data_IF_231743181083
#
_entry.id   IF_231743181083
#
_cell.length_a   1.000
_cell.length_b   1.000
_cell.length_c   1.000
_cell.angle_alpha   90.00
_cell.angle_beta   90.00
_cell.angle_gamma   90.00
#
_symmetry.space_group_name_H-M   'P 1'
#
loop_
_entity.id
_entity.type
_entity.pdbx_description
1 polymer ?
#
# COMPACT_ATOMS: atom_id res chain seq x y z
N UNK A 1 8.75 32.55 -48.63
CA UNK A 1 10.37 33.21 -49.06
C UNK A 1 10.87 32.58 -47.94
N UNK A 2 12.10 32.05 -48.31
CA UNK A 2 13.52 32.01 -47.38
C UNK A 2 13.02 31.07 -46.10
N UNK A 3 13.98 29.84 -46.03
CA UNK A 3 15.17 29.67 -45.82
C UNK A 3 16.20 29.40 -44.92
N UNK A 4 16.28 28.83 -44.32
CA UNK A 4 18.06 27.96 -43.87
C UNK A 4 17.56 27.03 -42.78
N UNK A 5 18.23 25.91 -42.64
CA UNK A 5 19.18 25.05 -43.18
C UNK A 5 20.02 25.08 -42.17
N UNK A 6 20.94 24.25 -42.00
CA UNK A 6 22.67 24.18 -41.30
C UNK A 6 22.48 23.65 -39.88
N UNK A 7 23.32 22.81 -39.29
CA UNK A 7 24.46 21.93 -39.73
C UNK A 7 24.79 20.67 -38.95
N UNK A 8 24.74 19.63 -39.83
CA UNK A 8 25.66 18.46 -39.41
C UNK A 8 26.83 18.74 -38.81
N UNK A 9 27.65 18.17 -37.55
CA UNK A 9 29.28 17.88 -37.91
C UNK A 9 29.24 16.94 -37.52
N UNK A 10 29.93 15.72 -38.47
CA UNK A 10 30.72 14.75 -38.39
C UNK A 10 32.07 15.01 -37.63
N UNK A 11 32.70 14.33 -36.72
CA UNK A 11 34.35 14.37 -37.05
C UNK A 11 34.86 12.58 -36.92
N UNK A 12 35.67 12.07 -37.66
CA UNK A 12 35.85 11.16 -37.79
C UNK A 12 37.14 10.84 -37.03
N UNK A 13 37.20 9.43 -36.79
CA UNK A 13 38.84 8.38 -36.85
C UNK A 13 39.95 9.35 -36.59
N UNK A 14 40.72 8.45 -35.37
CA UNK A 14 42.31 8.83 -35.30
C UNK A 14 42.39 7.12 -35.04
N UNK A 15 43.07 5.88 -35.79
CA UNK A 15 43.58 4.90 -35.30
C UNK A 15 45.04 5.22 -35.35
N UNK A 16 45.37 4.61 -34.04
CA UNK A 16 46.69 4.78 -33.59
C UNK A 16 47.45 3.09 -32.93
N UNK A 17 47.91 2.19 -34.22
CA UNK A 17 48.43 1.20 -33.77
C UNK A 17 49.56 1.44 -33.06
N UNK A 18 49.92 0.71 -32.18
CA UNK A 18 51.59 0.38 -31.64
C UNK A 18 51.46 -0.94 -30.57
N UNK A 19 52.41 -1.23 -30.98
CA UNK A 19 53.03 -2.70 -30.50
C UNK A 19 53.01 -3.16 -28.87
N UNK A 20 52.72 -4.04 -28.95
CA UNK A 20 53.30 -5.24 -27.32
C UNK A 20 54.54 -5.30 -27.21
N UNK A 21 54.94 -5.03 -25.13
CA UNK A 21 55.50 -6.40 -25.22
C UNK A 21 54.61 -6.96 -23.77
N UNK A 22 55.22 -8.56 -23.90
CA UNK A 22 54.50 -9.44 -23.31
C UNK A 22 55.45 -9.30 -21.95
N UNK A 23 54.75 -9.47 -20.73
CA UNK A 23 54.95 -9.82 -19.45
C UNK A 23 54.00 -10.52 -19.04
N UNK A 24 54.77 -11.74 -18.59
CA UNK A 24 54.78 -12.87 -17.58
C UNK A 24 53.19 -12.46 -16.57
N UNK A 25 52.76 -13.58 -16.33
CA UNK A 25 51.71 -13.84 -15.03
C UNK A 25 51.68 -13.76 -13.78
N UNK A 26 51.01 -13.48 -13.52
CA UNK A 26 50.07 -13.40 -11.91
C UNK A 26 48.73 -14.09 -11.79
N UNK A 27 48.91 -15.78 -11.94
CA UNK A 27 48.21 -15.97 -11.21
C UNK A 27 47.69 -15.33 -9.97
N UNK A 28 46.55 -14.64 -10.08
CA UNK A 28 45.70 -14.05 -9.40
C UNK A 28 44.27 -15.14 -9.47
N UNK A 29 44.23 -15.99 -9.02
CA UNK A 29 43.20 -17.32 -9.11
C UNK A 29 42.83 -17.64 -7.42
N UNK A 30 42.57 -16.21 -6.91
CA UNK A 30 42.22 -16.20 -5.70
C UNK A 30 41.25 -15.43 -5.13
N UNK A 31 39.76 -15.81 -6.00
CA UNK A 31 38.67 -15.25 -5.96
C UNK A 31 38.17 -16.92 -4.78
N UNK A 32 37.68 -16.44 -3.71
CA UNK A 32 37.03 -17.66 -2.85
C UNK A 32 36.13 -18.04 -3.53
N UNK A 33 36.16 -19.62 -3.63
CA UNK A 33 34.99 -20.21 -4.65
C UNK A 33 33.32 -20.20 -3.92
N UNK A 34 32.69 -19.83 -4.84
CA UNK A 34 31.41 -19.70 -3.90
C UNK A 34 30.89 -21.17 -3.16
N UNK A 35 30.71 -20.44 -1.58
CA UNK A 35 30.40 -20.74 -0.62
C UNK A 35 29.12 -22.46 -0.98
N UNK A 36 29.93 -23.44 -0.97
CA UNK A 36 29.10 -24.28 -1.32
C UNK A 36 28.37 -24.78 -0.28
N UNK A 37 27.43 -24.52 -0.02
CA UNK A 37 26.05 -24.78 1.18
C UNK A 37 26.61 -26.03 1.86
N UNK A 38 26.71 -26.11 2.70
CA UNK A 38 27.03 -27.58 3.58
C UNK A 38 26.08 -28.32 3.85
N UNK A 39 26.11 -29.85 4.06
CA UNK A 39 25.40 -30.55 3.91
C UNK A 39 24.22 -30.32 4.88
N UNK A 40 23.27 -30.79 4.77
CA UNK A 40 22.22 -30.64 5.61
C UNK A 40 22.61 -31.14 7.35
N UNK A 41 21.67 -30.53 8.45
CA UNK A 41 22.26 -30.49 9.42
C UNK A 41 21.44 -32.04 9.62
N UNK A 42 22.11 -33.50 10.41
CA UNK A 42 21.53 -34.25 10.70
C UNK A 42 21.91 -34.77 12.32
N UNK A 43 20.93 -34.88 12.98
CA UNK A 43 20.98 -35.17 14.48
C UNK A 43 20.38 -36.40 14.75
N UNK A 44 20.85 -37.72 16.10
CA UNK A 44 19.85 -38.13 16.02
C UNK A 44 18.88 -37.94 17.21
N UNK A 45 18.21 -38.96 17.96
CA UNK A 45 17.62 -38.65 18.92
C UNK A 45 18.51 -37.76 20.26
N UNK A 46 19.14 -37.89 20.55
CA UNK A 46 19.69 -37.25 22.24
C UNK A 46 19.80 -35.72 21.77
N UNK A 47 20.78 -36.19 20.62
CA UNK A 47 20.97 -34.88 19.62
C UNK A 47 19.97 -33.52 19.68
N UNK A 48 19.08 -33.94 19.71
CA UNK A 48 17.63 -33.58 19.42
C UNK A 48 17.20 -33.08 20.37
N UNK A 49 17.16 -33.48 21.59
CA UNK A 49 16.50 -33.07 22.73
C UNK A 49 17.73 -31.82 23.57
N UNK A 50 18.88 -32.71 23.53
CA UNK A 50 19.69 -31.63 24.17
C UNK A 50 19.77 -30.36 23.45
N UNK A 51 19.53 -30.18 22.03
CA UNK A 51 19.47 -28.73 22.12
C UNK A 51 17.73 -28.25 21.56
N UNK A 52 17.23 -28.80 22.58
CA UNK A 52 15.55 -28.38 22.63
C UNK A 52 14.85 -28.42 21.19
N UNK A 53 14.79 -28.96 20.26
CA UNK A 53 14.24 -29.09 19.08
C UNK A 53 12.70 -29.51 19.17
N UNK A 54 11.59 -28.68 18.92
CA UNK A 54 10.90 -28.90 18.44
C UNK A 54 10.02 -28.45 17.07
N UNK A 55 8.86 -29.60 16.92
CA UNK A 55 8.78 -29.86 15.30
C UNK A 55 6.96 -29.75 15.78
N UNK A 56 6.66 -28.99 14.13
CA UNK A 56 4.81 -29.07 14.49
C UNK A 56 4.64 -28.53 12.83
N UNK A 57 3.36 -28.84 12.79
CA UNK A 57 2.35 -28.86 11.31
C UNK A 57 2.39 -27.60 11.36
N UNK A 58 2.48 -26.39 10.52
CA UNK A 58 1.62 -25.32 9.69
C UNK A 58 0.22 -25.64 9.71
N UNK A 59 -0.26 -24.58 10.30
CA UNK A 59 -1.66 -24.73 10.19
C UNK A 59 -1.91 -23.40 9.22
N UNK A 60 -3.07 -23.71 8.30
CA UNK A 60 -3.47 -22.55 7.32
C UNK A 60 -4.46 -21.71 7.93
N UNK A 61 -4.11 -20.10 7.73
CA UNK A 61 -4.61 -18.99 8.61
C UNK A 61 -5.03 -18.05 7.44
N UNK A 62 -6.25 -17.48 7.44
CA UNK A 62 -6.47 -15.83 6.51
C UNK A 62 -6.16 -14.79 7.74
N UNK A 63 -5.68 -13.74 7.03
CA UNK A 63 -5.55 -12.86 7.66
C UNK A 63 -5.33 -11.48 6.31
N UNK A 64 -5.69 -10.60 7.18
CA UNK A 64 -6.03 -8.90 6.76
C UNK A 64 -4.43 -8.36 6.21
N UNK A 65 -3.93 -8.55 5.14
CA UNK A 65 -2.52 -7.13 5.04
C UNK A 65 -3.23 -6.22 5.58
N UNK A 66 -1.93 -5.89 6.62
CA UNK A 66 -1.79 -4.72 7.42
C UNK A 66 -1.10 -3.49 7.11
N UNK A 67 -1.33 -2.40 6.24
CA UNK A 67 -0.26 -0.94 5.85
C UNK A 67 -0.66 -0.46 6.91
N UNK A 68 0.67 0.30 7.70
CA UNK A 68 0.60 1.22 8.39
C UNK A 68 0.43 2.82 7.88
N UNK A 69 -0.65 3.42 8.31
CA UNK A 69 -0.74 5.25 7.51
C UNK A 69 -0.76 6.05 8.64
N UNK A 70 -0.21 7.35 8.60
CA UNK A 70 -0.32 8.30 9.61
C UNK A 70 -2.03 9.04 9.16
N UNK A 71 -3.09 9.19 10.22
CA UNK A 71 -4.29 9.40 10.49
C UNK A 71 -4.42 11.26 10.39
N UNK A 72 -4.58 11.85 10.00
CA UNK A 72 -5.16 13.10 10.65
C UNK A 72 -7.13 13.51 10.43
N UNK A 73 -7.51 13.46 11.71
CA UNK A 73 -8.99 14.10 11.54
C UNK A 73 -9.57 15.21 10.89
N UNK A 74 -10.44 15.16 10.19
CA UNK A 74 -10.78 16.46 9.26
C UNK A 74 -11.90 17.17 9.77
N UNK A 75 -11.61 18.28 10.11
CA UNK A 75 -12.44 19.58 10.04
C UNK A 75 -14.37 19.29 8.75
N UNK A 76 -14.98 18.67 9.94
CA UNK A 76 -16.45 18.44 9.02
C UNK A 76 -16.94 19.73 8.40
N UNK A 77 -16.68 20.99 9.33
CA UNK A 77 -17.14 22.32 8.60
C UNK A 77 -16.95 22.44 7.38
N UNK A 78 -15.40 22.11 7.25
CA UNK A 78 -14.95 22.24 5.54
C UNK A 78 -15.67 21.83 4.43
N UNK A 79 -16.07 20.48 4.99
CA UNK A 79 -17.03 19.22 3.99
C UNK A 79 -18.54 20.30 3.76
N UNK A 80 -18.90 20.45 4.65
CA UNK A 80 -20.18 21.43 4.97
C UNK A 80 -20.12 22.56 4.10
N UNK A 81 -19.07 23.39 4.07
CA UNK A 81 -19.18 24.65 3.50
C UNK A 81 -18.26 24.48 1.76
N UNK A 82 -17.87 23.19 1.56
CA UNK A 82 -17.18 23.19 -0.11
C UNK A 82 -18.97 22.08 -0.74
N UNK A 83 -19.52 21.30 -0.12
CA UNK A 83 -20.85 21.10 -0.91
C UNK A 83 -21.80 21.91 -0.71
N UNK A 84 -22.10 23.30 0.47
CA UNK A 84 -23.25 24.03 0.32
C UNK A 84 -22.89 25.10 -1.13
N UNK A 85 -21.68 25.64 -1.27
CA UNK A 85 -21.18 25.66 -2.53
C UNK A 85 -21.50 25.63 -3.78
N UNK A 86 -20.97 23.44 -3.90
CA UNK A 86 -21.65 23.01 -5.25
C UNK A 86 -22.77 23.05 -5.19
N UNK A 87 -23.94 22.63 -4.67
CA UNK A 87 -25.28 22.97 -4.46
C UNK A 87 -25.80 24.28 -4.33
N UNK A 88 -25.78 25.32 -4.27
CA UNK A 88 -25.55 26.45 -4.68
C UNK A 88 -25.18 26.87 -5.90
N UNK A 89 -24.72 26.69 -6.53
CA UNK A 89 -23.69 26.44 -8.00
C UNK A 89 -24.93 25.82 -8.97
N UNK A 90 -24.91 24.84 -8.45
CA UNK A 90 -26.26 23.60 -8.96
C UNK A 90 -27.44 24.45 -9.27
N UNK A 91 -27.58 24.89 -7.85
CA UNK A 91 -29.57 25.35 -7.83
C UNK A 91 -28.98 26.60 -8.66
N UNK A 92 -28.42 27.51 -8.48
CA UNK A 92 -27.83 29.29 -9.41
C UNK A 92 -27.53 28.32 -11.33
N UNK A 93 -27.61 27.45 -11.54
CA UNK A 93 -27.47 27.02 -13.00
C UNK A 93 -29.10 26.85 -13.72
N UNK A 94 -29.07 26.02 -12.77
CA UNK A 94 -31.10 25.63 -13.10
C UNK A 94 -31.86 27.07 -12.92
N UNK A 95 -31.50 27.08 -11.83
CA UNK A 95 -32.39 28.61 -12.46
C UNK A 95 -32.69 29.80 -13.32
N UNK A 96 -31.13 29.81 -13.98
CA UNK A 96 -30.48 30.50 -15.09
C UNK A 96 -31.16 29.38 -16.54
N UNK A 97 -30.93 28.29 -16.57
CA UNK A 97 -31.79 27.33 -17.50
C UNK A 97 -33.11 27.89 -17.92
N UNK A 98 -34.06 27.66 -16.83
CA UNK A 98 -34.98 27.68 -16.55
C UNK A 98 -35.55 29.13 -16.73
N UNK A 99 -35.31 29.92 -16.83
CA UNK A 99 -35.20 31.40 -17.23
C UNK A 99 -34.87 31.29 -18.65
N UNK A 100 -33.79 30.96 -19.68
CA UNK A 100 -33.06 31.21 -20.58
C UNK A 100 -34.42 30.48 -20.92
N UNK A 101 -34.96 28.97 -20.96
CA UNK A 101 -36.45 28.34 -21.52
C UNK A 101 -37.22 29.05 -21.52
N UNK A 102 -37.74 29.67 -20.43
CA UNK A 102 -39.00 31.12 -20.27
C UNK A 102 -38.77 31.48 -21.72
N UNK A 103 -38.03 32.46 -21.07
CA UNK A 103 -37.60 34.00 -22.06
C UNK A 103 -37.35 33.65 -23.66
N UNK A 104 -37.16 32.20 -24.07
CA UNK A 104 -37.08 31.55 -25.33
C UNK A 104 -38.05 31.61 -25.43
N UNK A 105 -39.18 31.23 -24.80
CA UNK A 105 -40.15 30.68 -25.11
C UNK A 105 -41.51 31.83 -25.57
N UNK A 106 -40.97 32.64 -24.88
CA UNK A 106 -41.81 33.89 -24.56
C UNK A 106 -41.13 34.79 -26.48
N UNK A 107 -39.85 35.09 -26.27
CA UNK A 107 -39.74 35.70 -27.45
C UNK A 107 -40.21 35.02 -28.89
N UNK A 108 -39.92 33.23 -29.45
CA UNK A 108 -40.53 33.23 -29.62
C UNK A 108 -42.18 32.72 -30.17
N UNK A 109 -42.90 33.07 -29.34
CA UNK A 109 -44.68 33.29 -29.41
C UNK A 109 -44.66 34.84 -29.43
N UNK A 110 -43.58 35.71 -29.95
CA UNK A 110 -44.21 37.02 -30.20
C UNK A 110 -44.69 37.85 -28.74
N UNK A 111 -44.50 37.61 -27.38
CA UNK A 111 -45.38 37.16 -26.11
C UNK A 111 -44.08 38.60 -24.98
N UNK A 112 -43.54 39.44 -25.91
CA UNK A 112 -43.11 40.51 -24.80
C UNK A 112 -41.64 40.53 -24.22
N UNK A 113 -41.18 39.25 -24.78
CA UNK A 113 -39.44 39.21 -24.77
C UNK A 113 -38.30 39.82 -25.63
N UNK A 114 -37.85 40.94 -25.39
CA UNK A 114 -36.90 40.90 -26.24
C UNK A 114 -35.75 40.61 -26.91
N UNK A 115 -35.27 40.81 -27.88
CA UNK A 115 -33.85 40.06 -28.27
C UNK A 115 -32.89 40.60 -26.62
N UNK A 116 -32.39 41.49 -26.69
CA UNK A 116 -31.78 42.28 -25.16
C UNK A 116 -31.86 40.72 -23.78
N UNK A 117 -33.43 41.07 -23.50
CA UNK A 117 -33.65 39.80 -22.86
C UNK A 117 -33.08 38.78 -22.85
N UNK A 118 -33.40 37.92 -24.07
CA UNK A 118 -32.90 36.70 -24.30
C UNK A 118 -31.01 36.61 -24.31
N UNK A 119 -30.24 37.36 -24.99
CA UNK A 119 -29.15 37.32 -24.71
C UNK A 119 -28.37 37.57 -23.41
N UNK A 120 -29.26 38.14 -22.65
CA UNK A 120 -28.78 38.47 -21.13
C UNK A 120 -28.71 37.15 -20.57
N UNK A 121 -30.11 36.09 -20.75
CA UNK A 121 -30.42 34.99 -19.76
C UNK A 121 -29.42 33.89 -20.56
N UNK A 122 -28.77 34.06 -21.72
CA UNK A 122 -28.35 33.27 -22.32
C UNK A 122 -26.15 33.62 -21.79
N UNK A 123 -26.27 34.57 -21.54
CA UNK A 123 -24.95 34.84 -20.90
C UNK A 123 -25.11 34.65 -19.49
N UNK A 124 -26.02 34.91 -18.83
CA UNK A 124 -26.18 34.38 -17.11
C UNK A 124 -26.62 32.43 -17.41
N UNK A 125 -26.97 32.43 -17.93
CA UNK A 125 -26.99 30.72 -18.08
C UNK A 125 -25.45 30.32 -18.00
N UNK A 126 -24.84 30.60 -19.35
CA UNK A 126 -23.28 30.33 -19.76
C UNK A 126 -22.29 30.26 -18.46
N UNK A 127 -22.85 31.45 -17.75
CA UNK A 127 -21.75 32.06 -16.78
C UNK A 127 -22.04 30.55 -15.53
N UNK A 128 -23.77 30.60 -15.31
CA UNK A 128 -23.78 30.07 -13.88
C UNK A 128 -23.71 28.58 -14.20
N UNK A 129 -23.85 27.61 -15.60
CA UNK A 129 -22.85 27.21 -15.88
C UNK A 129 -21.46 26.67 -15.39
N UNK A 130 -20.82 27.45 -16.07
CA UNK A 130 -19.49 27.91 -15.79
C UNK A 130 -19.12 27.77 -14.26
N UNK A 131 -19.46 28.10 -13.33
CA UNK A 131 -19.60 28.77 -11.66
C UNK A 131 -20.24 26.96 -10.93
N UNK A 132 -21.24 26.62 -11.55
CA UNK A 132 -21.36 25.02 -11.38
C UNK A 132 -20.17 23.90 -11.56
N UNK A 133 -19.51 23.89 -12.55
CA UNK A 133 -18.74 23.03 -13.12
C UNK A 133 -17.59 23.29 -12.71
N UNK A 134 -17.29 24.41 -12.00
CA UNK A 134 -16.27 24.78 -10.93
C UNK A 134 -16.33 24.75 -10.23
N UNK A 135 -17.42 24.83 -8.80
CA UNK A 135 -17.89 24.43 -7.82
C UNK A 135 -17.26 23.05 -7.55
N UNK A 136 -18.57 22.28 -8.49
CA UNK A 136 -18.24 20.95 -8.74
C UNK A 136 -17.37 19.85 -8.56
N UNK A 137 -15.90 20.73 -9.64
CA UNK A 137 -14.92 20.29 -9.36
C UNK A 137 -13.87 19.92 -8.07
N UNK A 138 -13.67 21.51 -7.81
CA UNK A 138 -13.42 21.61 -6.71
C UNK A 138 -13.70 20.85 -5.67
N UNK A 139 -14.95 20.41 -5.48
CA UNK A 139 -15.76 19.40 -3.92
C UNK A 139 -15.18 17.72 -4.72
N UNK A 140 -15.03 17.75 -5.73
CA UNK A 140 -14.57 16.77 -6.62
C UNK A 140 -12.93 16.42 -6.11
N UNK A 141 -12.35 17.34 -6.39
CA UNK A 141 -11.18 17.32 -5.93
C UNK A 141 -10.83 17.65 -4.26
N UNK A 142 -11.27 18.18 -3.72
CA UNK A 142 -11.14 18.28 -1.81
C UNK A 142 -11.49 16.98 -1.59
N UNK A 143 -12.84 16.11 -2.16
CA UNK A 143 -13.53 15.57 -0.70
C UNK A 143 -13.46 13.93 -2.21
N UNK A 144 -12.96 14.07 -3.06
CA UNK A 144 -12.69 12.63 -4.09
C UNK A 144 -14.00 11.51 -3.75
N UNK A 145 -14.07 10.44 -3.19
CA UNK A 145 -15.16 9.71 -3.01
C UNK A 145 -15.82 10.26 -2.76
N UNK A 146 -16.56 11.55 -2.16
CA UNK A 146 -17.77 11.94 -1.76
C UNK A 146 -18.55 12.17 -2.71
N UNK A 147 -17.73 12.96 -4.03
CA UNK A 147 -18.24 13.61 -4.84
C UNK A 147 -19.30 12.41 -5.68
N UNK A 148 -18.92 11.45 -5.32
CA UNK A 148 -19.59 10.22 -6.18
C UNK A 148 -20.69 9.51 -5.62
N UNK A 149 -21.30 9.93 -4.21
CA UNK A 149 -22.07 9.30 -3.26
C UNK A 149 -23.04 9.98 -3.94
N UNK A 150 -24.66 9.60 -3.96
CA UNK A 150 -25.79 10.16 -3.86
C UNK A 150 -26.03 11.10 -2.60
N UNK A 151 -26.60 12.42 -3.05
CA UNK A 151 -26.41 13.52 -2.50
C UNK A 151 -27.38 13.22 -1.11
N UNK A 152 -28.46 12.75 -0.67
CA UNK A 152 -28.87 11.89 0.40
C UNK A 152 -27.78 11.14 0.85
N UNK A 153 -26.83 10.47 0.54
CA UNK A 153 -25.81 9.98 1.69
C UNK A 153 -24.90 10.94 2.12
N UNK A 154 -24.72 11.44 0.95
CA UNK A 154 -23.69 12.83 1.96
C UNK A 154 -24.19 13.46 2.85
N UNK A 155 -25.62 14.03 2.79
CA UNK A 155 -26.26 14.71 3.80
C UNK A 155 -26.28 13.36 5.16
N UNK A 156 -26.86 11.95 5.21
CA UNK A 156 -26.80 11.58 6.31
C UNK A 156 -25.11 11.25 7.20
N UNK A 157 -24.34 11.32 6.20
CA UNK A 157 -22.81 11.36 6.57
C UNK A 157 -22.22 12.44 7.22
N UNK A 158 -23.18 14.06 6.77
CA UNK A 158 -22.85 15.39 6.98
C UNK A 158 -23.66 15.36 8.61
N UNK A 159 -25.02 15.23 8.61
CA UNK A 159 -25.65 14.87 9.96
C UNK A 159 -24.79 14.23 10.87
N UNK A 160 -24.29 13.20 10.46
CA UNK A 160 -23.80 12.31 11.27
C UNK A 160 -22.61 13.09 12.08
N UNK A 161 -21.94 13.83 11.09
CA UNK A 161 -20.33 14.17 11.73
C UNK A 161 -20.73 15.46 12.12
N UNK A 162 -21.96 16.45 11.95
CA UNK A 162 -22.40 17.71 13.03
C UNK A 162 -23.08 17.16 14.17
N UNK A 163 -23.71 16.12 14.55
CA UNK A 163 -23.86 15.32 15.75
C UNK A 163 -22.62 14.93 16.15
N UNK A 164 -21.27 14.75 15.67
CA UNK A 164 -20.36 13.80 16.65
C UNK A 164 -20.49 12.50 16.36
N UNK A 165 -21.41 12.01 15.63
CA UNK A 165 -21.37 10.51 15.99
C UNK A 165 -20.87 9.90 14.69
N UNK A 166 -20.06 10.65 13.96
CA UNK A 166 -18.71 10.54 13.13
C UNK A 166 -18.09 11.33 12.94
N UNK A 167 -16.95 10.89 12.57
CA UNK A 167 -15.19 11.71 11.83
C UNK A 167 -14.83 11.23 10.65
N UNK A 168 -14.36 11.97 9.90
CA UNK A 168 -13.50 11.96 8.54
C UNK A 168 -12.44 12.02 9.18
N UNK A 169 -11.10 10.88 8.44
CA UNK A 169 -9.89 10.56 8.81
C UNK A 169 -9.43 10.44 7.75
N UNK A 170 -8.09 11.52 7.26
CA UNK A 170 -7.38 11.15 5.99
C UNK A 170 -6.57 10.39 6.78
N UNK A 171 -6.08 9.32 5.87
CA UNK A 171 -5.02 8.18 5.74
C UNK A 171 -4.15 8.81 5.07
N UNK A 172 -2.74 8.93 5.10
CA UNK A 172 -1.44 9.44 4.38
C UNK A 172 -0.83 8.34 4.24
N UNK A 173 0.02 7.34 3.48
CA UNK A 173 0.48 6.43 3.19
C UNK A 173 1.96 7.14 2.54
N UNK A 174 3.05 6.66 3.71
CA UNK A 174 3.85 7.68 3.24
C UNK A 174 5.16 6.54 2.38
N UNK A 175 5.46 7.40 1.53
CA UNK A 175 6.23 7.01 0.30
C UNK A 175 5.31 6.45 -0.97
N UNK A 176 4.15 6.23 -0.55
CA UNK A 176 3.18 5.60 -1.58
C UNK A 176 2.70 6.23 -2.91
N UNK A 177 2.31 6.78 -4.35
CA UNK A 177 2.12 7.37 -5.01
C UNK A 177 0.50 7.04 -5.19
N UNK A 178 0.68 5.45 -5.45
CA UNK A 178 -0.69 4.91 -5.74
C UNK A 178 -1.12 3.83 -4.92
N UNK A 179 -2.59 3.53 -4.64
CA UNK A 179 -2.90 2.58 -4.27
C UNK A 179 -3.63 1.96 -5.19
N UNK A 180 -2.86 0.62 -5.36
CA UNK A 180 -3.75 -0.70 -5.97
C UNK A 180 -5.18 -1.23 -5.98
N UNK A 181 -5.41 -2.10 -4.85
CA UNK A 181 -6.44 -2.18 -4.37
C UNK A 181 -6.48 -1.49 -3.49
N UNK A 182 -8.29 -0.60 -3.20
CA UNK A 182 -8.64 0.23 -2.13
C UNK A 182 -8.99 -0.78 -1.20
N UNK A 183 -8.39 -0.97 0.19
CA UNK A 183 -8.84 -1.65 1.46
C UNK A 183 -10.12 -1.38 1.92
N UNK A 184 -10.86 -2.19 2.06
CA UNK A 184 -12.36 -1.84 2.56
C UNK A 184 -12.71 -1.19 4.26
N UNK A 185 -11.56 -1.67 5.17
CA UNK A 185 -11.60 -0.84 5.95
C UNK A 185 -10.21 -0.86 6.67
N UNK A 186 -10.60 0.24 7.81
CA UNK A 186 -9.02 0.57 8.58
C UNK A 186 -9.68 0.14 9.84
N UNK A 187 -8.76 -0.24 10.76
CA UNK A 187 -8.37 0.08 12.07
C UNK A 187 -7.70 1.49 12.76
N UNK A 188 -8.56 2.25 12.94
CA UNK A 188 -8.15 3.37 13.90
C UNK A 188 -7.96 3.64 15.20
N UNK A 189 -6.77 4.11 15.57
CA UNK A 189 -6.31 3.96 17.28
C UNK A 189 -6.62 5.22 17.68
N UNK A 190 -7.13 5.22 18.72
CA UNK A 190 -7.51 6.71 19.47
C UNK A 190 -7.33 6.41 20.92
N UNK A 191 -5.76 6.87 21.54
CA UNK A 191 -5.27 6.73 22.56
C UNK A 191 -6.03 5.18 23.33
N UNK A 192 -5.38 4.12 22.27
CA UNK A 192 -5.70 2.83 23.25
C UNK A 192 -6.93 1.97 22.19
N UNK A 193 -7.78 3.24 22.20
CA UNK A 193 -9.21 2.28 21.53
C UNK A 193 -9.06 2.26 20.27
N UNK A 194 -9.20 0.98 20.00
CA UNK A 194 -9.19 0.33 18.58
C UNK A 194 -10.64 0.70 17.66
N UNK A 195 -10.72 1.30 16.70
CA UNK A 195 -12.19 1.63 16.16
C UNK A 195 -11.58 1.29 15.06
N UNK A 196 -13.41 0.52 13.93
CA UNK A 196 -12.80 0.16 12.96
C UNK A 196 -13.67 1.68 11.88
N UNK A 197 -13.02 2.08 11.11
CA UNK A 197 -13.15 2.92 9.63
C UNK A 197 -13.54 2.14 8.80
N UNK A 198 -14.97 2.90 8.25
CA UNK A 198 -14.86 2.57 6.50
C UNK A 198 -13.80 3.42 5.68
N UNK A 199 -13.12 3.05 5.08
CA UNK A 199 -12.49 3.43 3.65
C UNK A 199 -13.71 3.92 2.66
N UNK A 200 -13.27 5.08 2.53
CA UNK A 200 -14.73 6.07 1.38
C UNK A 200 -13.48 5.74 -0.21
N UNK A 201 -12.49 5.76 0.02
CA UNK A 201 -11.58 5.84 -0.99
C UNK A 201 -10.87 6.53 -1.24
N UNK A 202 -9.89 6.77 -2.37
CA UNK A 202 -8.66 7.76 -2.59
C UNK A 202 -9.09 9.07 -2.83
N UNK A 203 -8.47 10.19 -2.18
CA UNK A 203 -8.51 11.54 -2.15
C UNK A 203 -7.92 12.03 -3.51
N UNK A 204 -8.09 12.86 -4.10
CA UNK A 204 -7.40 13.20 -5.23
C UNK A 204 -6.62 14.29 -5.24
N UNK A 205 -6.03 15.16 -4.03
CA UNK A 205 -5.13 16.29 -3.33
C UNK A 205 -4.00 15.65 -2.61
N UNK A 206 -2.99 15.09 -3.04
CA UNK A 206 -1.94 15.11 -1.95
C UNK A 206 -1.71 15.76 -0.89
N UNK A 207 -1.44 14.81 -0.05
CA UNK A 207 -0.67 15.50 1.36
C UNK A 207 0.07 16.49 1.34
N UNK A 208 0.61 16.87 2.35
CA UNK A 208 2.06 17.85 2.86
C UNK A 208 3.22 16.72 2.46
N UNK A 209 2.93 15.53 2.83
CA UNK A 209 4.08 14.50 2.61
C UNK A 209 4.05 13.74 0.61
N UNK A 210 3.25 14.38 0.06
CA UNK A 210 3.14 14.00 -0.87
C UNK A 210 3.25 12.72 -1.67
N UNK A 211 2.24 12.11 -0.78
CA UNK A 211 1.38 10.90 -0.80
C UNK A 211 0.00 10.54 -0.78
N UNK A 212 -0.25 9.83 -1.87
CA UNK A 212 -2.05 9.40 -0.99
C UNK A 212 -2.26 9.21 -0.25
N UNK A 213 -3.45 10.14 -0.19
CA UNK A 213 -4.55 10.04 1.18
C UNK A 213 -5.78 9.25 1.05
N UNK A 214 -5.91 8.87 1.69
CA UNK A 214 -7.20 7.15 1.71
C UNK A 214 -8.37 8.76 2.52
N UNK A 215 -9.31 8.69 2.62
CA UNK A 215 -10.80 9.42 3.64
C UNK A 215 -11.51 7.71 4.10
N UNK A 216 -11.45 8.47 5.11
CA UNK A 216 -12.09 6.90 6.12
C UNK A 216 -13.02 7.81 7.20
N UNK A 217 -14.38 7.39 7.11
CA UNK A 217 -15.71 7.45 7.96
C UNK A 217 -14.93 6.10 8.99
N UNK A 218 -15.24 7.12 10.44
CA UNK A 218 -15.12 6.35 11.63
C UNK A 218 -16.10 6.91 12.83
N UNK A 219 -17.20 5.72 12.72
CA UNK A 219 -18.69 5.67 13.58
C UNK A 219 -17.94 5.58 14.86
N UNK A 220 -19.15 6.90 15.79
CA UNK A 220 -18.82 6.53 17.53
C UNK A 220 -17.62 6.90 18.05
N UNK A 221 -17.11 7.99 17.20
CA UNK A 221 -15.63 8.43 18.28
C UNK A 221 -15.57 8.54 19.26
N UNK A 222 -14.57 8.53 20.46
CA UNK A 222 -14.84 8.96 21.60
C UNK A 222 -14.70 10.34 21.68
N UNK A 223 -15.34 10.82 22.93
CA UNK A 223 -15.40 12.07 23.27
C UNK A 223 -14.03 12.90 23.21
N UNK A 224 -14.29 14.35 22.26
CA UNK A 224 -12.87 15.11 22.55
C UNK A 224 -11.92 14.80 21.09
N UNK A 225 -12.37 13.97 20.25
CA UNK A 225 -11.19 13.57 19.42
C UNK A 225 -11.77 14.90 18.20
N UNK A 226 -10.85 15.93 18.47
CA UNK A 226 -10.71 16.93 17.57
C UNK A 226 -10.33 17.60 16.32
N UNK A 227 -10.67 18.01 15.30
CA UNK A 227 -10.16 18.35 14.22
C UNK A 227 -8.93 18.62 14.36
N UNK A 228 -7.53 18.33 13.36
CA UNK A 228 -6.38 18.30 13.78
C UNK A 228 -5.65 17.46 14.43
N UNK A 229 -6.49 16.24 14.92
CA UNK A 229 -5.87 15.05 15.85
C UNK A 229 -5.19 14.40 15.19
N UNK A 230 -3.56 13.84 15.21
CA UNK A 230 -3.07 12.96 14.54
C UNK A 230 -2.99 11.27 15.33
N UNK A 231 -3.41 11.05 14.49
CA UNK A 231 -3.79 8.89 15.15
C UNK A 231 -3.42 8.13 14.34
N UNK A 232 -2.81 6.64 14.80
CA UNK A 232 -2.27 5.47 14.26
C UNK A 232 -3.54 4.71 13.28
N UNK A 233 -3.64 4.77 11.69
CA UNK A 233 -4.41 4.00 11.11
C UNK A 233 -3.60 2.83 10.72
N UNK A 234 -4.35 1.60 10.94
CA UNK A 234 -3.65 0.16 9.85
C UNK A 234 -5.04 -0.35 9.02
N UNK A 235 -4.32 0.25 7.66
CA UNK A 235 -5.46 -0.47 6.45
C UNK A 235 -5.38 -1.72 6.48
N UNK A 236 -6.45 -2.13 6.49
CA UNK A 236 -6.85 -3.56 5.87
C UNK A 236 -6.90 -3.83 4.67
N UNK A 237 -6.14 -4.65 4.26
CA UNK A 237 -6.66 -4.98 2.35
C UNK A 237 -6.99 -6.64 2.57
N UNK A 238 -7.40 -7.33 1.38
CA UNK A 238 -8.14 -8.35 1.40
C UNK A 238 -7.37 -9.73 2.10
N UNK A 239 -7.67 -10.20 3.08
CA UNK A 239 -7.28 -11.81 3.18
C UNK A 239 -5.95 -12.42 2.42
N UNK A 240 -4.77 -12.71 3.11
CA UNK A 240 -4.14 -13.09 2.50
C UNK A 240 -4.21 -14.57 3.18
N UNK A 241 -3.79 -15.87 2.32
CA UNK A 241 -4.04 -17.05 3.47
C UNK A 241 -2.39 -17.58 3.02
N UNK A 242 -2.23 -18.07 4.06
CA UNK A 242 -0.37 -18.49 4.32
C UNK A 242 -0.61 -19.64 5.42
N UNK A 243 0.54 -20.39 5.80
CA UNK A 243 0.88 -21.27 7.13
C UNK A 243 1.50 -20.25 7.99
N UNK A 244 0.67 -20.53 9.72
CA UNK A 244 0.96 -19.48 10.47
C UNK A 244 2.67 -19.98 10.56
N UNK A 245 3.61 -19.87 11.14
CA UNK A 245 4.52 -19.80 11.83
C UNK A 245 5.03 -18.81 12.96
N UNK A 246 5.57 -19.29 14.09
CA UNK A 246 6.17 -18.47 14.96
C UNK A 246 7.09 -18.13 14.89
N UNK A 247 7.37 -16.89 15.42
CA UNK A 247 8.90 -15.50 15.13
C UNK A 247 9.94 -16.87 15.30
N UNK A 248 10.31 -17.45 16.04
CA UNK A 248 11.49 -18.52 17.00
C UNK A 248 11.38 -19.44 15.37
N UNK A 249 10.57 -19.99 14.29
CA UNK A 249 10.75 -20.51 13.03
C UNK A 249 11.44 -20.16 12.56
N UNK A 250 11.28 -18.68 12.00
CA UNK A 250 12.05 -17.73 10.73
C UNK A 250 13.42 -17.38 11.26
N UNK A 251 14.05 -17.95 10.02
CA UNK A 251 15.90 -17.16 9.79
C UNK A 251 15.31 -16.45 8.88
N UNK A 252 16.51 -15.46 8.62
CA UNK A 252 16.73 -14.86 8.07
C UNK A 252 18.10 -14.88 7.53
N UNK A 253 18.40 -14.98 6.15
CA UNK A 253 19.87 -15.08 5.45
C UNK A 253 20.38 -13.73 4.85
N UNK A 254 21.29 -14.05 3.98
CA UNK A 254 21.70 -12.68 2.86
C UNK A 254 20.51 -12.95 1.88
N UNK A 255 19.94 -14.03 1.76
CA UNK A 255 18.73 -14.01 0.02
C UNK A 255 17.50 -14.61 0.74
N UNK A 256 16.94 -13.96 1.80
CA UNK A 256 15.56 -13.87 2.32
C UNK A 256 15.35 -14.76 3.79
N UNK A 257 14.09 -14.99 4.46
CA UNK A 257 13.56 -15.96 5.10
C UNK A 257 13.78 -17.43 4.78
N UNK A 258 14.19 -18.10 5.83
CA UNK A 258 14.10 -19.81 5.62
C UNK A 258 13.36 -20.19 7.28
N UNK A 259 13.40 -21.83 6.64
CA UNK A 259 12.85 -22.38 8.24
C UNK A 259 13.27 -23.88 7.35
N UNK A 260 13.44 -24.67 9.23
CA UNK A 260 13.88 -26.15 8.77
C UNK A 260 12.25 -27.02 8.74
N UNK A 261 12.98 -27.83 7.64
CA UNK A 261 12.03 -28.59 7.86
C UNK A 261 13.08 -30.36 7.77
N UNK A 262 12.17 -30.68 8.91
CA UNK A 262 12.66 -32.27 9.27
C UNK A 262 12.37 -33.21 8.53
N UNK A 263 12.91 -34.07 7.92
CA UNK A 263 13.12 -35.37 6.72
C UNK A 263 12.92 -36.21 7.55
N UNK A 264 12.04 -36.52 7.55
CA UNK A 264 11.58 -38.56 8.27
C UNK A 264 13.11 -39.29 7.60
N UNK A 265 13.84 -40.33 8.41
CA UNK A 265 14.64 -41.35 7.95
C UNK A 265 13.86 -42.41 7.21
N UNK A 266 15.01 -42.77 6.58
CA UNK A 266 14.45 -43.58 5.36
C UNK A 266 14.81 -45.12 6.42
N UNK A 267 15.47 -44.86 7.64
CA UNK A 267 15.35 -46.72 8.46
C UNK A 267 15.29 -45.88 10.13
N UNK A 268 15.07 -46.55 10.78
CA UNK A 268 14.81 -46.44 12.52
C UNK A 268 16.15 -45.90 12.61
N UNK A 269 17.72 -46.59 12.25
CA UNK A 269 18.68 -46.14 12.79
C UNK A 269 19.46 -45.01 12.52
N UNK A 270 18.70 -44.62 11.25
CA UNK A 270 19.43 -42.95 10.57
C UNK A 270 18.96 -41.72 11.27
N UNK A 271 20.07 -41.33 11.32
CA UNK A 271 20.09 -39.34 12.23
C UNK A 271 18.71 -38.88 11.15
N UNK A 272 18.24 -38.15 11.86
CA UNK A 272 17.02 -36.84 11.27
C UNK A 272 18.02 -36.07 10.46
N UNK A 273 17.32 -35.92 9.30
CA UNK A 273 18.15 -34.52 8.36
C UNK A 273 17.06 -33.78 7.96
N UNK A 274 17.41 -32.34 8.72
CA UNK A 274 16.83 -30.76 8.55
C UNK A 274 17.69 -30.38 7.16
N UNK A 275 16.19 -29.49 6.84
CA UNK A 275 16.81 -29.32 5.36
C UNK A 275 16.36 -27.62 5.27
N UNK A 276 16.83 -26.34 5.25
CA UNK A 276 16.67 -25.21 4.90
C UNK A 276 15.82 -25.30 4.30
N UNK A 277 14.51 -24.97 3.89
CA UNK A 277 13.76 -24.32 3.02
C UNK A 277 13.28 -22.62 3.18
N UNK A 278 13.45 -22.29 1.86
CA UNK A 278 12.79 -20.59 1.81
C UNK A 278 11.93 -20.62 1.66
N UNK A 279 11.01 -19.73 2.49
CA UNK A 279 9.99 -18.67 3.04
C UNK A 279 9.61 -17.61 2.22
N UNK A 280 8.44 -17.19 1.89
CA UNK A 280 8.33 -15.74 1.61
C UNK A 280 7.61 -15.25 3.47
N UNK A 281 7.62 -14.70 3.77
CA UNK A 281 6.94 -14.17 4.95
C UNK A 281 5.35 -13.03 4.62
N UNK A 282 4.43 -13.52 4.83
CA UNK A 282 3.44 -12.47 3.96
C UNK A 282 3.18 -11.71 4.60
N UNK A 283 2.49 -12.06 5.95
CA UNK A 283 1.40 -10.78 7.07
C UNK A 283 2.06 -11.26 8.47
N UNK A 284 2.24 -10.63 9.70
CA UNK A 284 2.81 -10.34 10.46
C UNK A 284 1.14 -11.24 11.39
N UNK A 285 1.03 -12.45 12.38
CA UNK A 285 -0.29 -12.69 12.63
C UNK A 285 0.23 -12.95 14.36
N UNK A 286 -0.57 -12.83 15.38
CA UNK A 286 -0.35 -12.80 16.61
C UNK A 286 1.14 -13.21 16.84
N UNK A 287 1.82 -14.16 17.37
CA UNK A 287 3.13 -14.54 17.96
C UNK A 287 4.42 -14.46 16.48
N UNK A 288 3.63 -14.87 15.43
CA UNK A 288 4.16 -15.31 13.99
C UNK A 288 4.41 -14.31 12.86
N UNK A 289 3.99 -15.13 11.71
CA UNK A 289 4.00 -14.44 10.44
C UNK A 289 3.25 -16.29 9.52
N UNK A 290 2.16 -15.07 8.61
CA UNK A 290 1.72 -16.40 7.87
C UNK A 290 3.00 -15.98 6.84
N UNK A 291 3.10 -17.37 6.18
CA UNK A 291 4.53 -17.88 5.10
C UNK A 291 3.54 -18.48 4.01
N UNK A 292 4.20 -18.37 3.07
CA UNK A 292 4.47 -19.50 1.91
C UNK A 292 5.33 -19.97 1.50
N UNK A 293 5.79 -21.57 0.81
CA UNK A 293 6.63 -21.97 0.29
C UNK A 293 7.02 -23.01 1.12
N UNK A 294 6.02 -23.59 2.26
CA UNK A 294 6.02 -24.99 2.35
C UNK A 294 4.81 -25.33 2.51
N UNK A 295 4.14 -26.78 2.93
CA UNK A 295 3.71 -27.43 2.96
C UNK A 295 2.91 -27.75 4.43
N UNK A 296 1.29 -27.99 4.28
CA UNK A 296 1.13 -27.71 5.98
C UNK A 296 1.05 -29.39 6.71
N UNK A 297 1.14 -30.46 5.80
CA UNK A 297 1.98 -31.84 6.26
C UNK A 297 3.24 -31.64 6.54
N UNK A 298 3.68 -30.10 6.51
CA UNK A 298 5.55 -30.40 6.95
C UNK A 298 5.77 -30.37 8.14
N UNK A 299 6.89 -31.24 8.69
CA UNK A 299 7.45 -30.89 10.18
C UNK A 299 8.19 -29.67 9.94
N UNK A 300 7.43 -28.96 10.48
CA UNK A 300 8.87 -27.34 10.61
C UNK A 300 9.27 -27.32 11.63
N UNK A 301 10.66 -27.10 12.38
CA UNK A 301 10.95 -26.87 13.39
C UNK A 301 10.88 -25.84 14.04
N UNK A 302 9.71 -25.57 14.59
CA UNK A 302 9.46 -23.92 15.60
C UNK A 302 10.49 -23.64 16.76
N UNK A 303 11.48 -24.24 17.00
CA UNK A 303 11.79 -24.10 18.18
C UNK A 303 13.76 -24.92 18.18
N UNK A 304 14.44 -24.07 18.31
CA UNK A 304 16.09 -24.59 18.22
C UNK A 304 16.49 -24.53 16.93
N UNK A 305 15.76 -23.74 15.62
CA UNK A 305 15.98 -23.67 14.39
C UNK A 305 17.45 -22.80 14.25
N UNK A 306 17.61 -21.95 14.80
CA UNK A 306 18.98 -20.89 15.04
C UNK A 306 20.43 -22.09 15.39
N UNK A 307 20.18 -22.93 16.26
CA UNK A 307 21.50 -24.13 16.05
C UNK A 307 21.43 -24.88 15.35
N UNK A 308 20.38 -25.16 14.10
CA UNK A 308 20.45 -26.29 12.97
C UNK A 308 20.83 -25.07 11.76
N UNK A 309 21.06 -23.83 11.80
CA UNK A 309 21.54 -22.96 11.53
C UNK A 309 23.21 -22.79 11.42
N UNK A 310 23.57 -22.66 12.64
CA UNK A 310 24.88 -22.59 13.35
C UNK A 310 25.63 -23.81 13.07
N UNK A 311 25.01 -24.92 12.88
CA UNK A 311 25.61 -26.04 12.63
C UNK A 311 25.92 -26.17 11.24
N UNK A 312 24.58 -25.98 10.31
CA UNK A 312 25.10 -25.76 8.88
C UNK A 312 26.16 -24.70 8.38
N UNK A 313 26.19 -23.97 9.33
CA UNK A 313 27.34 -22.15 9.21
C UNK A 313 28.87 -22.92 9.69
N UNK A 314 28.77 -23.82 10.38
CA UNK A 314 30.33 -24.67 10.78
C UNK A 314 30.48 -25.53 9.75
N UNK A 315 30.03 -26.21 9.53
CA UNK A 315 30.30 -27.60 8.41
C UNK A 315 30.98 -26.40 7.09
N UNK A 316 30.58 -25.45 6.84
CA UNK A 316 31.21 -24.35 5.72
C UNK A 316 32.82 -24.30 5.55
N UNK A 317 33.61 -24.66 7.14
CA UNK A 317 35.10 -24.10 7.26
C UNK A 317 35.48 -25.66 7.14
N UNK A 318 36.23 -25.80 5.91
CA UNK A 318 37.36 -27.30 6.37
C UNK A 318 37.93 -26.58 7.78
N UNK A 319 38.03 -27.75 8.62
CA UNK A 319 39.07 -27.69 9.82
C UNK A 319 40.47 -27.86 8.66
N UNK A 320 41.00 -26.36 8.26
CA UNK A 320 42.59 -27.46 8.57
C UNK A 320 43.25 -27.94 9.19
N UNK A 321 43.58 -29.26 9.35
CA UNK A 321 44.33 -30.00 10.30
C UNK A 321 45.66 -29.96 9.47
N UNK A 322 46.61 -29.08 9.91
CA UNK A 322 48.02 -28.70 9.62
C UNK A 322 48.57 -28.82 11.53
N UNK A 323 48.81 -30.33 11.17
CA UNK A 323 50.05 -30.84 12.14
C UNK A 323 51.41 -31.18 11.22
#
# INVERSE_FOLDING_TARGET
MNHRTIGVLRLALYAALAASPAALGADDDDAPPPATRSASPTLNTEQQRAVGLRVTHPVTVKAPERTEALGVVLDATLLLADEGEAAAAVAQEHAASSELTRLRALFQGGAGASLKMLEAAQAEEVKARADSRLATARFAQHWGPLATQPAQGRGRLLDALMAGHAVLVRADLPGRHSVGALPAQALVDVDGIRLTGRVLGALGQPSELQSVGLLIEVRNPPAGLAPGARIPVALLSADVKGLLLPNDALLYGENGAYVYKKVAPKTPDENVRYVAVKVTPLVPYGDGWLVTGVDDDDDIVVRGAGVLWSLEGMGAHPVDDDD
#
